data_IF_779355545744
#
_entry.id   IF_779355545744
#
_cell.length_a   1.000
_cell.length_b   1.000
_cell.length_c   1.000
_cell.angle_alpha   90.00
_cell.angle_beta   90.00
_cell.angle_gamma   90.00
#
_symmetry.space_group_name_H-M   'P 1'
#
loop_
_entity.id
_entity.type
_entity.pdbx_description
1 polymer ?
#
# COMPACT_ATOMS: atom_id res chain seq x y z
N UNK A 1 -2.60 5.70 5.43
CA UNK A 1 -1.99 4.91 5.15
C UNK A 1 -1.52 5.42 4.01
N UNK A 2 -1.73 5.43 3.19
CA UNK A 2 -1.14 5.98 1.31
C UNK A 2 0.58 6.78 1.80
N UNK A 3 0.32 8.03 2.89
CA UNK A 3 1.42 8.92 2.45
C UNK A 3 2.31 8.42 3.49
N UNK A 4 1.64 7.84 4.48
CA UNK A 4 3.10 7.10 5.30
C UNK A 4 3.81 6.26 4.48
N UNK A 5 2.88 5.57 3.60
CA UNK A 5 3.91 4.67 2.26
C UNK A 5 4.55 5.16 1.45
N UNK A 6 4.19 6.11 1.06
CA UNK A 6 4.65 7.25 -0.11
C UNK A 6 6.01 7.78 0.23
N UNK A 7 5.70 8.05 1.75
CA UNK A 7 6.93 8.83 2.52
C UNK A 7 7.86 7.80 3.10
N UNK A 8 7.90 6.16 3.25
CA UNK A 8 8.89 5.27 3.25
C UNK A 8 8.65 5.58 4.73
N UNK A 9 7.87 5.80 5.70
CA UNK A 9 7.83 5.94 7.22
C UNK A 9 7.34 4.72 7.85
N UNK A 10 7.52 3.62 7.84
CA UNK A 10 7.68 2.53 8.29
C UNK A 10 7.09 1.98 9.56
N UNK A 11 7.31 2.79 10.31
CA UNK A 11 6.83 2.98 12.20
C UNK A 11 5.13 3.23 12.17
N UNK A 12 4.87 4.48 10.99
CA UNK A 12 4.07 5.28 11.18
C UNK A 12 2.79 4.17 9.92
N UNK A 13 3.61 3.32 9.51
CA UNK A 13 2.65 2.41 8.48
C UNK A 13 1.96 1.36 9.70
N UNK A 14 2.96 1.10 10.32
CA UNK A 14 2.53 -0.21 11.49
C UNK A 14 1.43 0.27 12.31
N UNK A 15 1.60 1.74 12.91
CA UNK A 15 0.51 2.02 14.09
C UNK A 15 -0.61 1.73 13.35
N UNK A 16 -0.43 2.84 12.07
CA UNK A 16 -2.16 3.05 11.52
C UNK A 16 -2.74 1.98 11.19
N UNK A 17 -1.95 0.56 10.71
CA UNK A 17 -2.62 -1.04 10.71
C UNK A 17 -2.90 -1.28 11.83
N UNK A 18 -2.32 -1.03 13.05
CA UNK A 18 -2.67 -1.81 14.37
C UNK A 18 -3.68 -0.87 14.85
N UNK A 19 -4.26 0.20 14.17
CA UNK A 19 -5.26 0.93 15.03
C UNK A 19 -6.67 0.88 14.27
N UNK A 20 -6.27 -0.24 13.21
CA UNK A 20 -7.35 -0.94 12.14
C UNK A 20 -7.28 0.36 10.97
N UNK A 21 -6.82 0.74 10.84
CA UNK A 21 -7.27 1.30 8.90
C UNK A 21 -7.28 -0.27 8.26
N UNK A 22 -8.11 0.75 7.23
CA UNK A 22 -8.44 -0.74 6.49
C UNK A 22 -7.08 -0.22 4.56
N UNK A 23 -6.26 -1.40 5.28
CA UNK A 23 -4.98 -1.92 4.76
C UNK A 23 -5.13 -1.97 2.86
N UNK A 24 -6.28 -2.50 2.72
CA UNK A 24 -6.93 -2.63 1.28
C UNK A 24 -7.66 -1.02 0.62
N UNK A 25 -8.15 0.25 1.45
CA UNK A 25 -8.54 1.25 1.15
C UNK A 25 -7.79 1.96 -0.11
N UNK A 26 -8.83 2.07 -1.26
CA UNK A 26 -7.85 3.02 -2.28
C UNK A 26 -7.81 4.60 -2.24
N UNK A 27 -7.15 4.69 -2.48
CA UNK A 27 -6.63 6.76 -2.51
C UNK A 27 -7.16 7.10 -3.97
N UNK A 28 -7.23 8.55 -4.12
CA UNK A 28 -8.07 9.31 -5.17
C UNK A 28 -7.92 8.54 -6.23
N UNK A 29 -6.67 7.59 -6.55
CA UNK A 29 -6.20 7.24 -8.06
C UNK A 29 -7.02 5.76 -8.25
N UNK A 30 -7.84 5.87 -6.98
CA UNK A 30 -8.19 3.56 -6.65
C UNK A 30 -6.78 3.25 -6.22
N UNK A 31 -5.76 3.24 -6.18
CA UNK A 31 -4.69 3.11 -5.95
C UNK A 31 -4.99 2.23 -4.55
N UNK A 32 -4.78 0.85 -4.08
CA UNK A 32 -4.38 0.46 -2.59
C UNK A 32 -3.04 1.18 -2.01
N UNK A 33 -2.67 0.91 -0.75
CA UNK A 33 -1.01 1.62 -0.19
C UNK A 33 -0.38 0.38 -1.27
N UNK A 34 -0.39 -0.55 -1.07
CA UNK A 34 0.18 -2.11 -1.97
C UNK A 34 1.17 -1.24 -3.03
N UNK A 35 0.08 -0.81 -4.16
CA UNK A 35 0.73 -0.16 -5.08
C UNK A 35 1.72 0.88 -4.67
N UNK A 36 1.41 2.02 -4.35
CA UNK A 36 1.71 3.36 -3.68
C UNK A 36 3.13 2.45 -2.94
N UNK A 37 3.76 1.53 -2.32
CA UNK A 37 4.74 1.02 -1.93
C UNK A 37 5.72 0.56 -3.17
N UNK A 38 5.20 0.08 -4.22
CA UNK A 38 5.39 -0.99 -5.27
C UNK A 38 5.96 0.46 -6.44
N UNK A 39 5.44 1.59 -6.81
CA UNK A 39 5.55 2.65 -7.49
C UNK A 39 6.57 3.43 -6.85
N UNK A 40 6.87 3.85 -5.12
CA UNK A 40 7.75 4.56 -4.92
C UNK A 40 8.65 4.08 -3.96
N UNK A 41 9.24 2.40 -4.94
CA UNK A 41 10.16 1.39 -4.40
C UNK A 41 10.49 1.88 -2.50
N UNK A 42 9.44 0.83 -1.81
CA UNK A 42 9.59 1.39 -0.19
C UNK A 42 9.77 -0.33 -0.10
N UNK A 43 10.52 -0.86 -0.46
CA UNK A 43 10.81 -2.48 -0.35
C UNK A 43 10.28 -2.69 1.43
N UNK A 44 10.38 -2.29 2.44
CA UNK A 44 10.23 -2.65 3.86
C UNK A 44 8.50 -2.13 4.08
N UNK A 45 8.11 -0.97 3.32
CA UNK A 45 6.61 -1.25 3.58
C UNK A 45 5.87 -1.87 2.58
N UNK A 46 6.51 -2.45 1.62
CA UNK A 46 6.14 -3.45 0.46
C UNK A 46 6.04 -4.70 1.16
N UNK A 47 7.03 -4.96 1.70
CA UNK A 47 7.14 -6.33 2.72
C UNK A 47 5.81 -5.93 4.01
N UNK A 48 6.11 -5.30 4.79
CA UNK A 48 4.85 -5.06 5.70
C UNK A 48 3.60 -5.32 5.38
N UNK A 49 3.44 -4.92 4.20
CA UNK A 49 1.91 -4.57 3.40
C UNK A 49 1.55 -6.15 3.37
N UNK A 50 1.76 -7.14 2.99
CA UNK A 50 2.20 -8.09 2.09
C UNK A 50 1.99 -9.24 3.80
N UNK A 51 3.02 -8.59 4.36
CA UNK A 51 2.73 -9.53 5.89
C UNK A 51 1.35 -9.60 6.71
N UNK A 52 0.98 -8.33 6.61
CA UNK A 52 -0.55 -8.09 7.02
C UNK A 52 -1.92 -8.29 6.32
N UNK A 53 -1.25 -9.51 4.83
CA UNK A 53 -2.27 -9.83 4.06
C UNK A 53 -2.96 -8.49 3.51
N UNK A 54 -1.95 -7.84 3.02
CA UNK A 54 -2.71 -6.85 2.18
C UNK A 54 -2.99 -7.51 0.93
N UNK A 55 -4.11 -6.79 -0.06
CA UNK A 55 -4.62 -7.91 -1.07
C UNK A 55 -3.95 -7.35 -2.83
N UNK A 56 -3.35 -8.63 -3.31
CA UNK A 56 -2.52 -8.19 -4.62
C UNK A 56 -3.86 -7.59 -5.69
N UNK A 57 -5.02 -8.13 -5.60
CA UNK A 57 -5.65 -8.38 -6.59
C UNK A 57 -6.46 -6.60 -6.82
N UNK A 58 -6.14 -5.95 -6.19
CA UNK A 58 -6.66 -4.33 -6.06
C UNK A 58 -6.27 -3.73 -7.25
N UNK A 59 -7.17 -3.09 -7.89
CA UNK A 59 -7.00 -2.44 -9.45
C UNK A 59 -7.27 -1.12 -9.07
N UNK A 60 -6.20 -0.25 -9.74
CA UNK A 60 -6.57 1.32 -9.72
C UNK A 60 -7.23 1.61 -10.81
N UNK A 61 -7.59 2.90 -10.55
CA UNK A 61 -8.42 3.45 -11.95
C UNK A 61 -8.50 2.87 -13.55
N UNK A 62 -7.06 2.80 -13.47
CA UNK A 62 -6.70 2.37 -14.85
C UNK A 62 -6.24 0.97 -15.07
N UNK A 63 -7.26 -0.17 -14.32
CA UNK A 63 -7.23 -1.78 -13.72
C UNK A 63 -5.82 -2.15 -13.59
N UNK A 64 -4.96 -1.54 -13.21
CA UNK A 64 -3.59 -1.74 -12.69
C UNK A 64 -3.45 -2.24 -11.62
N UNK A 65 -3.11 -3.55 -11.35
CA UNK A 65 -2.40 -3.88 -9.60
C UNK A 65 -1.32 -4.10 -9.75
N UNK A 66 -0.41 -4.10 -8.52
CA UNK A 66 0.23 -3.83 -7.80
C UNK A 66 1.63 -4.72 -8.97
N UNK A 67 1.34 -5.83 -9.08
CA UNK A 67 1.99 -6.52 -10.20
C UNK A 67 2.23 -6.00 -11.39
N UNK A 68 1.45 -4.46 -11.90
CA UNK A 68 1.59 -4.23 -13.73
C UNK A 68 2.21 -2.58 -13.22
N UNK A 69 2.72 -2.43 -11.38
CA UNK A 69 3.37 -1.24 -11.01
C UNK A 69 4.59 -1.23 -11.09
N UNK A 70 5.58 -2.41 -10.60
CA UNK A 70 6.99 -3.03 -10.72
C UNK A 70 7.37 -2.60 -11.95
#
# INVERSE_FOLDING_TARGET
LHIAVHSGHESIVDVLLNEGEDINEQNANGSPALNVAVLERRDANLQMLLEKEARLDIADVMGQTPAHSA
#
